data_IF_349702174427
#
_entry.id   IF_349702174427
#
_cell.length_a   1.000
_cell.length_b   1.000
_cell.length_c   1.000
_cell.angle_alpha   90.00
_cell.angle_beta   90.00
_cell.angle_gamma   90.00
#
_symmetry.space_group_name_H-M   'P 1'
#
loop_
_entity.id
_entity.type
_entity.pdbx_description
1 polymer ?
#
# COMPACT_ATOMS: atom_id res chain seq x y z
N UNK A 1 -13.32 -4.59 6.60
CA UNK A 1 -13.45 -3.70 5.13
C UNK A 1 -13.71 -4.68 4.00
N UNK A 2 -11.81 -5.66 4.21
CA UNK A 2 -11.85 -6.38 2.94
C UNK A 2 -13.22 -7.86 2.76
N UNK A 3 -13.41 -8.29 3.95
CA UNK A 3 -14.08 -9.38 4.16
C UNK A 3 -15.61 -8.59 3.46
N UNK A 4 -16.10 -7.30 3.57
CA UNK A 4 -16.97 -7.13 2.96
C UNK A 4 -17.25 -6.52 1.52
N UNK A 5 -15.90 -6.33 1.30
CA UNK A 5 -15.82 -6.06 -0.20
C UNK A 5 -15.82 -7.31 -1.43
N UNK A 6 -15.06 -8.10 -0.89
CA UNK A 6 -15.43 -9.95 -1.47
C UNK A 6 -16.88 -10.55 -1.26
N UNK A 7 -17.54 -9.88 -0.15
CA UNK A 7 -19.40 -10.40 0.09
C UNK A 7 -19.79 -9.49 -0.74
N UNK A 8 -19.57 -8.57 -1.25
CA UNK A 8 -19.82 -7.37 -2.74
C UNK A 8 -19.29 -7.88 -4.37
N UNK A 9 -18.76 -9.01 -4.53
CA UNK A 9 -17.54 -9.36 -5.56
C UNK A 9 -16.99 -7.69 -5.97
N UNK A 10 -16.20 -6.94 -5.16
CA UNK A 10 -15.67 -6.11 -5.37
C UNK A 10 -14.43 -6.53 -5.68
N UNK A 11 -12.92 -6.34 -6.39
CA UNK A 11 -12.08 -7.28 -6.51
C UNK A 11 -11.38 -6.24 -5.20
N UNK A 12 -10.53 -7.58 -4.34
CA UNK A 12 -9.48 -6.58 -3.58
C UNK A 12 -7.69 -7.56 -3.33
N UNK A 13 -6.97 -7.11 -3.35
CA UNK A 13 -5.97 -8.04 -2.83
C UNK A 13 -6.26 -9.39 -2.04
N UNK A 14 -5.37 -10.37 -2.48
CA UNK A 14 -6.02 -11.53 -1.96
C UNK A 14 -5.07 -11.47 -0.49
N UNK A 15 -6.13 -11.87 0.25
CA UNK A 15 -5.13 -12.05 2.02
C UNK A 15 -4.68 -13.26 2.04
N UNK A 16 -3.41 -13.65 2.03
CA UNK A 16 -2.87 -14.74 2.66
C UNK A 16 -3.24 -15.40 3.89
N UNK A 17 -2.67 -14.24 5.00
CA UNK A 17 -3.01 -14.38 6.37
C UNK A 17 -3.37 -13.10 7.28
N UNK A 18 -4.32 -13.18 8.36
CA UNK A 18 -4.47 -12.53 9.39
C UNK A 18 -3.54 -13.01 10.73
N UNK A 19 -2.61 -12.44 11.02
CA UNK A 19 -2.17 -12.60 12.32
C UNK A 19 -2.30 -11.38 13.42
N UNK A 20 -3.12 -12.49 14.59
CA UNK A 20 -4.05 -11.22 15.66
C UNK A 20 -2.75 -11.62 17.01
N UNK A 21 -2.08 -12.66 16.99
CA UNK A 21 -1.80 -13.23 18.11
C UNK A 21 -0.15 -13.55 17.62
N UNK A 22 0.54 -13.88 18.75
CA UNK A 22 2.18 -14.69 18.94
C UNK A 22 2.23 -16.04 18.29
N UNK A 23 0.94 -16.68 19.01
CA UNK A 23 0.90 -17.70 18.57
C UNK A 23 0.88 -18.17 16.96
N UNK A 24 -0.06 -17.70 16.57
CA UNK A 24 -0.03 -17.51 14.66
C UNK A 24 0.89 -17.58 13.97
N UNK A 25 1.96 -16.34 15.04
CA UNK A 25 3.15 -15.96 13.87
C UNK A 25 4.35 -17.13 14.69
N UNK A 26 4.29 -18.13 15.46
CA UNK A 26 5.12 -19.20 15.66
C UNK A 26 5.02 -20.32 14.48
N UNK A 27 3.59 -20.81 14.21
CA UNK A 27 2.99 -21.66 13.35
C UNK A 27 3.02 -21.10 11.99
N UNK A 28 3.20 -20.08 11.47
CA UNK A 28 3.70 -18.83 9.98
C UNK A 28 4.84 -20.34 9.34
N UNK A 29 4.02 -20.65 8.46
CA UNK A 29 5.80 -20.56 7.17
C UNK A 29 5.99 -19.95 6.04
N UNK A 30 6.51 -18.70 6.46
CA UNK A 30 6.73 -17.83 5.28
C UNK A 30 7.37 -18.63 3.78
N UNK A 31 7.76 -19.49 4.14
CA UNK A 31 8.45 -19.83 2.73
C UNK A 31 7.03 -20.59 1.99
N UNK A 32 5.59 -20.67 2.65
CA UNK A 32 4.21 -20.90 2.14
C UNK A 32 3.93 -19.90 0.72
N UNK A 33 4.42 -18.61 1.24
CA UNK A 33 3.33 -17.67 1.00
C UNK A 33 4.24 -17.22 -0.45
N UNK A 34 3.26 -16.84 -1.84
CA UNK A 34 3.51 -16.47 -2.52
C UNK A 34 3.90 -15.20 -3.03
N UNK A 35 5.26 -15.56 -3.56
CA UNK A 35 5.82 -13.65 -3.76
C UNK A 35 5.17 -13.59 -5.04
N UNK A 36 5.31 -11.65 -5.30
CA UNK A 36 5.22 -11.00 -4.16
C UNK A 36 3.80 -11.12 -3.01
N UNK A 37 4.65 -10.38 -2.10
CA UNK A 37 3.54 -9.80 -1.28
C UNK A 37 4.01 -8.61 -0.27
N UNK A 38 2.84 -8.49 0.20
CA UNK A 38 2.98 -7.57 1.31
C UNK A 38 2.48 -7.43 3.28
N UNK A 39 3.28 -7.33 3.56
CA UNK A 39 3.14 -7.12 4.94
C UNK A 39 3.20 -5.56 5.66
N UNK A 40 1.71 -6.10 6.92
CA UNK A 40 1.22 -4.60 6.76
C UNK A 40 0.66 -4.40 8.22
N UNK A 41 0.19 -3.37 9.21
CA UNK A 41 -0.83 -3.61 9.97
C UNK A 41 -2.11 -3.29 9.45
N UNK A 42 -2.76 -4.26 10.08
CA UNK A 42 -4.73 -4.04 10.03
C UNK A 42 -5.32 -2.49 10.46
N UNK A 43 -4.58 -2.01 10.78
CA UNK A 43 -4.80 -0.46 11.70
C UNK A 43 -3.81 0.92 11.39
N UNK A 44 -2.93 0.42 10.10
CA UNK A 44 -1.54 1.27 10.16
C UNK A 44 -2.27 2.63 9.70
N UNK A 45 -1.24 3.89 10.44
CA UNK A 45 -1.06 5.18 9.75
C UNK A 45 -0.37 6.03 9.19
N UNK A 46 -0.49 6.45 7.88
CA UNK A 46 0.38 7.10 7.03
C UNK A 46 1.38 6.13 6.52
N UNK A 47 0.95 5.09 6.38
CA UNK A 47 1.75 4.05 5.65
C UNK A 47 2.98 3.35 6.38
N UNK A 48 2.76 3.49 7.63
CA UNK A 48 3.95 2.60 8.14
C UNK A 48 3.77 1.51 8.49
N UNK A 49 4.85 0.84 9.17
CA UNK A 49 4.76 -0.70 8.90
C UNK A 49 4.77 -1.68 7.71
N UNK A 50 4.13 -0.93 7.08
CA UNK A 50 4.54 -1.28 5.50
C UNK A 50 5.68 -2.33 5.34
N UNK A 51 6.25 -3.34 5.29
CA UNK A 51 7.32 -4.00 4.23
C UNK A 51 6.56 -4.54 3.20
N UNK A 52 6.97 -4.80 1.77
CA UNK A 52 6.98 -4.86 0.65
C UNK A 52 7.76 -6.22 -0.17
N UNK A 53 7.57 -7.37 -0.40
CA UNK A 53 8.82 -8.40 -0.39
C UNK A 53 8.35 -8.43 -1.70
N UNK A 54 9.00 -8.47 -2.50
CA UNK A 54 9.51 -8.90 -4.40
C UNK A 54 9.47 -10.19 -4.25
N UNK A 55 10.81 -10.79 -3.82
CA UNK A 55 10.83 -12.30 -4.34
C UNK A 55 11.51 -12.88 -2.95
N UNK A 56 11.51 -14.32 -3.03
CA UNK A 56 12.01 -15.03 -2.37
C UNK A 56 13.46 -15.54 -2.87
N UNK A 57 14.34 -15.66 -2.32
CA UNK A 57 15.87 -16.10 -2.91
C UNK A 57 15.86 -17.57 -2.82
N UNK A 58 16.44 -17.91 -4.28
CA UNK A 58 16.27 -19.52 -4.51
C UNK A 58 16.87 -20.44 -3.43
N UNK A 59 16.38 -21.24 -3.11
CA UNK A 59 17.38 -22.34 -2.63
C UNK A 59 17.44 -21.48 -0.65
N UNK A 60 17.27 -20.76 -0.34
CA UNK A 60 16.73 -20.01 1.17
C UNK A 60 15.71 -19.67 1.69
N UNK A 61 15.69 -19.06 2.86
CA UNK A 61 14.85 -18.57 3.83
C UNK A 61 14.69 -17.62 3.97
N UNK A 62 15.38 -16.50 2.89
CA UNK A 62 15.59 -15.17 2.19
C UNK A 62 14.47 -14.44 1.36
N UNK A 63 14.08 -13.14 1.61
CA UNK A 63 13.36 -12.29 1.17
C UNK A 63 14.16 -10.94 0.83
N UNK A 64 13.53 -10.42 -0.50
CA UNK A 64 13.85 -9.01 -0.97
C UNK A 64 13.04 -8.41 -0.95
N UNK A 65 13.26 -7.25 -0.19
CA UNK A 65 12.18 -6.08 -0.04
C UNK A 65 12.61 -5.13 -1.38
N UNK A 66 11.21 -3.95 -1.42
CA UNK A 66 11.55 -2.80 -2.68
C UNK A 66 12.99 -2.74 -2.65
N UNK A 67 13.48 -2.19 -1.85
CA UNK A 67 15.10 -1.43 -1.75
C UNK A 67 16.42 -2.72 -1.73
N UNK A 68 15.56 -3.92 -1.88
CA UNK A 68 17.18 -5.24 -2.53
C UNK A 68 17.50 -5.51 -0.52
N UNK A 69 16.93 -5.00 -0.01
CA UNK A 69 17.59 -5.30 1.60
C UNK A 69 16.87 -6.93 1.62
N UNK A 70 18.09 -7.87 2.32
CA UNK A 70 17.62 -9.12 2.45
C UNK A 70 17.25 -9.20 3.94
N UNK A 71 15.93 -9.61 4.13
CA UNK A 71 15.32 -10.05 5.57
C UNK A 71 14.96 -11.43 5.52
N UNK A 72 15.65 -12.20 6.65
CA UNK A 72 15.17 -13.26 7.31
C UNK A 72 13.86 -13.73 7.76
N UNK A 73 13.77 -15.08 8.01
CA UNK A 73 12.50 -15.30 8.71
C UNK A 73 12.28 -14.56 10.31
N UNK A 74 13.69 -14.46 10.79
CA UNK A 74 13.60 -14.10 12.01
C UNK A 74 13.21 -12.50 12.08
N UNK A 75 13.87 -11.64 11.18
CA UNK A 75 13.61 -10.29 10.21
C UNK A 75 11.95 -9.85 10.31
N UNK A 76 11.69 -10.72 9.10
CA UNK A 76 10.14 -10.81 9.38
C UNK A 76 8.86 -11.16 10.35
N UNK A 77 9.56 -12.04 11.31
CA UNK A 77 9.08 -12.69 12.48
C UNK A 77 9.08 -10.71 13.62
N UNK A 78 10.15 -10.42 13.37
CA UNK A 78 10.33 -9.41 14.17
C UNK A 78 9.82 -8.36 14.07
N UNK A 79 9.49 -7.85 12.60
CA UNK A 79 8.28 -6.89 12.19
C UNK A 79 7.37 -7.19 12.27
N UNK A 80 6.56 -8.36 12.28
CA UNK A 80 5.16 -9.10 12.24
C UNK A 80 4.91 -8.70 14.23
N UNK A 81 6.17 -9.34 15.07
CA UNK A 81 5.82 -8.91 16.75
C UNK A 81 5.51 -7.32 16.68
N UNK A 82 6.42 -6.92 16.29
CA UNK A 82 6.07 -4.96 16.10
C UNK A 82 5.07 -4.43 16.11
N UNK A 83 4.30 -5.11 14.83
CA UNK A 83 2.92 -5.12 14.89
C UNK A 83 2.17 -5.39 15.69
N UNK A 84 2.20 -6.35 16.18
CA UNK A 84 0.50 -6.90 17.70
C UNK A 84 1.49 -6.05 18.32
N UNK A 85 2.48 -5.51 18.65
CA UNK A 85 2.97 -5.07 20.05
C UNK A 85 2.12 -3.60 19.52
N UNK A 86 1.95 -2.86 18.62
CA UNK A 86 1.11 -2.03 18.34
C UNK A 86 2.17 -0.58 17.73
N UNK A 87 3.40 -1.00 17.58
CA UNK A 87 4.61 0.30 17.45
C UNK A 87 4.27 0.52 16.09
N UNK A 88 3.18 0.53 14.93
CA UNK A 88 2.99 1.11 13.68
C UNK A 88 1.42 1.81 13.44
N UNK A 89 1.05 1.90 15.22
CA UNK A 89 -1.08 1.79 15.16
C UNK A 89 -0.94 2.87 16.19
N UNK A 90 -1.86 4.07 15.77
CA UNK A 90 -1.32 5.43 16.28
C UNK A 90 -2.70 5.16 17.16
N UNK A 91 -3.62 4.51 17.08
CA UNK A 91 -5.01 4.35 18.02
C UNK A 91 -5.77 2.87 18.23
N UNK A 92 -6.08 2.36 19.05
CA UNK A 92 -6.70 0.81 19.52
C UNK A 92 -6.01 -0.01 20.42
N UNK A 93 -6.76 -1.13 20.73
CA UNK A 93 -6.04 -1.80 21.70
C UNK A 93 -5.56 -3.13 21.43
N UNK A 94 -6.56 -3.55 19.84
CA UNK A 94 -6.09 -4.89 19.32
C UNK A 94 -5.08 -4.29 17.67
N UNK A 95 -4.19 -5.21 17.95
CA UNK A 95 -3.34 -5.13 16.48
C UNK A 95 -3.44 -6.19 15.86
N UNK A 96 -3.49 -6.18 14.82
CA UNK A 96 -2.88 -7.38 13.94
C UNK A 96 -2.28 -7.16 12.79
N UNK A 97 -1.50 -8.32 12.14
CA UNK A 97 -0.76 -7.81 10.89
C UNK A 97 -1.29 -8.58 9.47
N UNK A 98 -1.31 -8.43 8.54
CA UNK A 98 -2.20 -8.99 7.26
C UNK A 98 -0.58 -9.31 6.35
N UNK A 99 -0.74 -10.06 6.32
CA UNK A 99 0.16 -10.95 4.79
C UNK A 99 -1.16 -10.78 3.00
N UNK A 100 -0.44 -10.32 2.65
CA UNK A 100 -1.42 -9.84 1.26
C UNK A 100 -0.92 -9.68 -0.05
N UNK A 101 -1.11 -10.18 -1.17
CA UNK A 101 -0.47 -10.17 -2.38
C UNK A 101 -0.31 -8.46 -2.78
N UNK A 102 0.96 -8.67 -3.29
CA UNK A 102 1.13 -7.01 -3.86
C UNK A 102 0.55 -6.61 -5.18
N UNK A 103 -0.11 -5.39 -4.67
CA UNK A 103 -0.82 -4.91 -6.09
C UNK A 103 0.27 -4.27 -6.69
N UNK A 104 0.46 -4.19 -8.18
CA UNK A 104 1.11 -3.73 -9.57
C UNK A 104 0.22 -2.98 -9.79
N UNK A 105 1.30 -1.35 -9.82
CA UNK A 105 0.50 -0.49 -10.35
C UNK A 105 0.03 -0.95 -12.01
N UNK A 106 -0.96 -0.59 -12.24
CA UNK A 106 -1.07 -0.58 -14.19
C UNK A 106 -0.22 -0.06 -14.94
N UNK A 107 0.39 -0.24 -15.98
CA UNK A 107 1.38 0.32 -16.79
C UNK A 107 2.08 1.38 -17.14
N UNK A 108 0.22 1.59 -17.57
CA UNK A 108 0.44 3.26 -17.81
C UNK A 108 0.29 4.10 -16.93
N UNK A 109 -0.05 3.30 -15.26
CA UNK A 109 0.01 4.39 -14.03
C UNK A 109 1.41 4.41 -13.47
N UNK A 110 2.37 3.13 -14.12
CA UNK A 110 3.32 2.97 -13.51
C UNK A 110 4.87 4.09 -13.98
N UNK A 111 4.19 4.59 -15.69
CA UNK A 111 5.05 4.96 -16.08
C UNK A 111 4.76 6.81 -15.92
N UNK A 112 3.73 7.08 -15.27
CA UNK A 112 3.68 8.66 -14.83
C UNK A 112 4.54 8.64 -13.10
N UNK A 113 4.35 7.30 -12.49
CA UNK A 113 4.89 7.77 -11.06
C UNK A 113 6.46 7.29 -10.86
N UNK A 114 7.03 8.25 -10.13
CA UNK A 114 8.39 8.33 -9.91
C UNK A 114 9.13 6.88 -9.37
N UNK A 115 8.38 6.07 -8.42
CA UNK A 115 8.52 5.17 -7.59
C UNK A 115 6.89 4.88 -6.70
N UNK A 116 6.57 3.69 -6.40
CA UNK A 116 5.60 2.83 -5.27
C UNK A 116 3.85 3.44 -6.88
N UNK A 117 3.11 3.30 -5.57
CA UNK A 117 2.27 2.95 -6.35
C UNK A 117 0.92 4.14 -6.79
N UNK A 118 0.41 4.63 -7.80
CA UNK A 118 -0.84 5.70 -7.76
C UNK A 118 -2.08 5.13 -7.54
N UNK A 119 -2.41 5.77 -6.79
CA UNK A 119 -3.63 5.51 -6.39
C UNK A 119 -5.07 6.21 -7.03
N UNK A 120 -6.40 5.91 -6.76
CA UNK A 120 -7.14 6.41 -7.27
C UNK A 120 -8.26 6.58 -6.15
N UNK A 121 -8.08 8.39 -5.74
CA UNK A 121 -9.26 8.47 -4.75
C UNK A 121 -10.58 8.64 -5.17
N UNK A 122 -11.56 8.62 -5.20
CA UNK A 122 -12.65 9.08 -5.26
C UNK A 122 -13.68 8.76 -3.27
N UNK A 123 -14.70 9.65 -3.80
CA UNK A 123 -15.04 10.43 -2.83
C UNK A 123 -16.19 10.34 -2.72
N UNK A 124 -16.82 9.78 -1.90
CA UNK A 124 -18.78 9.42 -2.07
C UNK A 124 -19.39 10.59 -0.43
N UNK A 125 -20.01 11.25 -1.51
CA UNK A 125 -21.31 11.78 -0.31
C UNK A 125 -22.74 11.63 -0.50
N UNK A 126 -23.79 10.92 0.48
CA UNK A 126 -24.60 10.57 0.32
C UNK A 126 -24.91 9.07 -0.53
N UNK A 127 -24.25 8.30 -0.97
CA UNK A 127 -23.57 7.11 -1.56
C UNK A 127 -23.68 7.27 -3.60
N UNK A 128 -23.23 8.90 -3.91
CA UNK A 128 -23.29 9.83 -5.03
C UNK A 128 -21.85 10.21 -5.38
N UNK A 129 -20.69 9.14 -6.12
CA UNK A 129 -19.08 9.37 -6.63
C UNK A 129 -19.55 11.37 -6.59
N UNK A 130 -19.04 12.20 -5.81
CA UNK A 130 -18.79 13.47 -5.85
C UNK A 130 -17.65 14.00 -6.43
N UNK A 131 -16.21 13.46 -6.53
CA UNK A 131 -14.89 13.81 -6.79
C UNK A 131 -14.53 12.47 -6.65
N UNK A 132 -13.53 12.92 -7.65
CA UNK A 132 -12.24 11.49 -8.02
C UNK A 132 -11.46 12.28 -8.41
N UNK A 133 -9.57 11.75 -8.08
CA UNK A 133 -8.72 12.37 -8.66
C UNK A 133 -7.71 11.18 -8.16
N UNK A 134 -6.01 11.30 -9.05
CA UNK A 134 -5.04 10.31 -8.99
C UNK A 134 -4.37 11.05 -8.58
N UNK A 135 -3.73 9.77 -7.48
CA UNK A 135 -2.23 10.60 -6.78
C UNK A 135 -1.33 9.78 -7.13
N UNK A 136 -0.43 10.84 -7.79
CA UNK A 136 0.65 10.41 -8.04
C UNK A 136 2.00 10.68 -7.52
N UNK A 137 2.67 9.13 -7.34
CA UNK A 137 3.84 9.62 -6.06
C UNK A 137 5.20 10.01 -6.87
N UNK A 138 5.76 11.34 -6.29
CA UNK A 138 6.62 11.79 -6.69
C UNK A 138 8.33 11.42 -5.93
N UNK A 139 9.14 12.31 -6.43
CA UNK A 139 10.31 11.92 -5.21
C UNK A 139 10.55 12.46 -3.80
N UNK A 140 9.81 14.01 -4.24
CA UNK A 140 9.35 14.84 -3.02
C UNK A 140 8.58 14.37 -1.89
N UNK A 141 7.96 13.46 -2.10
CA UNK A 141 7.33 12.05 -1.60
C UNK A 141 8.05 11.31 -1.32
N UNK A 142 9.20 10.63 -1.48
CA UNK A 142 9.42 9.86 -1.63
C UNK A 142 9.03 8.22 -1.82
N UNK A 143 8.27 8.31 -3.38
CA UNK A 143 7.17 7.30 -3.72
C UNK A 143 6.06 6.84 -3.01
N UNK A 144 5.58 7.87 -1.81
CA UNK A 144 4.36 7.75 -1.73
C UNK A 144 3.44 8.65 -2.07
N UNK A 145 2.29 7.82 -2.14
CA UNK A 145 0.89 8.88 -2.82
C UNK A 145 0.19 9.65 -2.06
N UNK A 146 1.16 9.71 -1.36
CA UNK A 146 0.76 11.41 -0.20
C UNK A 146 0.74 12.80 -0.65
N UNK A 147 -0.24 13.70 -0.87
CA UNK A 147 -0.22 15.06 -1.04
C UNK A 147 0.18 15.82 -0.03
N UNK A 148 0.73 15.59 1.40
CA UNK A 148 1.38 16.34 2.34
C UNK A 148 2.63 15.87 2.29
N UNK A 149 3.02 15.24 1.39
CA UNK A 149 4.53 15.06 1.30
C UNK A 149 4.72 15.44 0.19
N UNK A 150 4.05 15.96 -0.52
CA UNK A 150 4.43 16.38 -2.15
C UNK A 150 4.04 15.68 -2.99
N UNK A 151 3.32 14.48 -3.25
CA UNK A 151 2.67 13.88 -3.61
C UNK A 151 2.06 14.75 -5.23
N UNK A 152 1.72 14.25 -6.42
CA UNK A 152 1.12 15.20 -7.17
C UNK A 152 -0.33 14.40 -7.24
N UNK A 153 -1.68 15.52 -7.29
CA UNK A 153 -3.09 14.98 -7.50
C UNK A 153 -3.72 15.24 -8.62
N UNK A 154 -4.18 14.53 -9.18
CA UNK A 154 -4.82 15.33 -10.70
C UNK A 154 -6.14 14.95 -10.60
N UNK A 155 -7.42 15.81 -10.52
CA UNK A 155 -8.44 15.61 -11.11
C UNK A 155 -9.15 14.84 -11.86
N UNK A 156 -10.35 13.87 -11.54
CA UNK A 156 -10.64 13.09 -12.78
C UNK A 156 -12.23 13.65 -12.61
N UNK A 157 -12.59 13.57 -13.98
CA UNK A 157 -13.72 14.17 -14.30
C UNK A 157 -14.51 12.57 -14.52
N UNK A 158 -15.62 12.36 -13.72
CA UNK A 158 -15.77 11.03 -13.23
C UNK A 158 -16.66 10.20 -14.51
N UNK A 159 -17.76 11.23 -15.17
CA UNK A 159 -17.93 11.00 -16.57
C UNK A 159 -17.43 10.50 -17.53
N UNK A 160 -16.21 11.02 -17.62
CA UNK A 160 -15.25 10.85 -18.69
C UNK A 160 -13.73 10.27 -19.02
N UNK A 161 -13.39 10.04 -17.47
CA UNK A 161 -12.32 9.61 -16.57
C UNK A 161 -10.83 10.62 -17.21
N UNK A 162 -11.01 11.48 -17.87
CA UNK A 162 -10.46 12.34 -18.20
C UNK A 162 -9.65 13.20 -17.28
N UNK A 163 -8.40 13.49 -16.52
CA UNK A 163 -7.78 14.78 -16.27
C UNK A 163 -7.83 15.73 -16.04
N UNK A 164 -8.69 16.51 -14.80
CA UNK A 164 -8.97 18.08 -14.87
C UNK A 164 -7.42 18.83 -14.74
N UNK A 165 -7.57 19.38 -13.27
CA UNK A 165 -6.51 19.86 -13.08
C UNK A 165 -5.27 19.37 -11.61
N UNK A 166 -4.30 19.63 -12.03
CA UNK A 166 -3.09 18.94 -11.31
C UNK A 166 -2.70 20.28 -10.20
N UNK A 167 -2.72 19.48 -8.93
CA UNK A 167 -1.71 20.17 -7.97
C UNK A 167 -0.62 18.99 -7.75
N UNK A 168 0.51 19.91 -7.24
CA UNK A 168 2.17 19.21 -6.43
C UNK A 168 1.60 19.83 -5.31
N UNK A 169 1.57 18.49 -4.23
CA UNK A 169 1.21 19.02 -3.03
C UNK A 169 -0.29 19.31 -2.64
N UNK A 170 -0.31 20.34 -1.43
CA UNK A 170 -1.90 20.53 -1.54
C UNK A 170 -2.33 22.42 -2.39
N UNK A 171 -0.94 22.70 -2.70
CA UNK A 171 -1.42 24.38 -2.95
C UNK A 171 -0.82 24.93 -4.25
N UNK A 172 0.04 24.43 -4.66
CA UNK A 172 0.60 24.59 -6.13
C UNK A 172 0.13 23.89 -7.52
N UNK A 173 -0.58 24.70 -8.16
CA UNK A 173 -1.38 24.60 -9.21
C UNK A 173 -0.08 23.92 -10.48
N UNK A 174 -0.11 22.90 -11.15
CA UNK A 174 0.68 22.69 -12.04
C UNK A 174 -0.36 22.26 -13.20
N UNK A 175 0.45 22.74 -14.30
CA UNK A 175 0.02 22.29 -15.87
C UNK A 175 0.46 21.35 -16.32
N UNK A 176 1.60 20.78 -16.02
CA UNK A 176 2.54 19.79 -16.72
C UNK A 176 3.29 18.96 -15.80
N UNK A 177 2.87 17.16 -15.81
CA UNK A 177 4.20 16.48 -15.22
C UNK A 177 5.61 16.39 -15.14
N UNK A 178 6.35 17.10 -14.13
CA UNK A 178 7.69 17.46 -13.94
C UNK A 178 8.01 16.27 -13.44
N UNK A 179 8.05 14.67 -13.55
CA UNK A 179 8.30 13.84 -12.95
C UNK A 179 9.25 13.14 -13.29
N UNK A 180 10.47 13.60 -13.97
CA UNK A 180 11.78 13.37 -14.47
C UNK A 180 11.94 14.20 -15.62
#
# INVERSE_FOLDING_TARGET
TKQLLNENNIPTAKIYHVINNFDQLEELQWEQIPTPFVVKPASGSAGKGIIVINKKQEGQSVWLDNNKQHLTKEDLNLHVRNILDGEFSTWGSEFSAIIEEKISPHPKLGKIAFRGTPDVRVIIFNSIPVMAMLRVPTQKSNGRANLDQGALGLGIDIATGVTTYGLSGKKERITHLNNG
#
